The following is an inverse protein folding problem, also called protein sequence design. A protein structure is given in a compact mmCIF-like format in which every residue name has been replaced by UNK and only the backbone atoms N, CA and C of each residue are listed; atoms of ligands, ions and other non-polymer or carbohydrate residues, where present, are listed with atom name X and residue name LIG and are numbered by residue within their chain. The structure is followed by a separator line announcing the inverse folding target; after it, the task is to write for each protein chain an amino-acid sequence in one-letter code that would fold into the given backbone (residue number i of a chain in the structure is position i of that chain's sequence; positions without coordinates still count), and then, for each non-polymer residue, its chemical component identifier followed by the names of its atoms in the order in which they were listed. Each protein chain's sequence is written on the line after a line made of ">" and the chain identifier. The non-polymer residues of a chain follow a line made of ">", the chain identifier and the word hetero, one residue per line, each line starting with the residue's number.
data_IF_200404400755
#
_entry.id   IF_200404400755
#
_cell.length_a   1.000
_cell.length_b   1.000
_cell.length_c   1.000
_cell.angle_alpha   90.00
_cell.angle_beta   90.00
_cell.angle_gamma   90.00
#
_symmetry.space_group_name_H-M   'P 1'
#
loop_
_entity.id
_entity.type
_entity.pdbx_description
1 polymer ?
#
# COMPACT_ATOMS: atom_id res chain seq x y z
N UNK A 1 15.20 -1.40 19.79
CA UNK A 1 15.21 0.14 19.47
C UNK A 1 14.22 0.40 17.69
N UNK A 2 12.91 1.16 17.84
CA UNK A 2 12.07 1.10 17.03
C UNK A 2 12.87 1.99 15.79
N UNK A 3 12.62 1.54 14.75
CA UNK A 3 13.41 1.43 13.16
C UNK A 3 12.14 1.80 12.31
N UNK A 4 11.10 2.61 12.69
CA UNK A 4 10.23 3.35 12.29
C UNK A 4 8.89 3.68 12.81
N UNK A 5 8.13 5.17 12.38
CA UNK A 5 6.91 5.27 12.70
C UNK A 5 5.83 4.98 11.93
N UNK A 6 4.85 5.11 12.81
CA UNK A 6 3.16 4.61 12.18
C UNK A 6 2.65 5.91 12.53
N UNK A 7 2.09 6.62 11.16
CA UNK A 7 1.64 7.96 11.14
C UNK A 7 0.21 7.79 10.36
N UNK A 8 -1.01 8.20 10.83
CA UNK A 8 -2.13 7.83 10.30
C UNK A 8 -2.33 8.57 9.49
N UNK A 9 -3.28 8.21 8.12
CA UNK A 9 -3.12 8.99 7.03
C UNK A 9 -4.58 9.15 6.33
N UNK A 10 -5.38 8.51 6.82
CA UNK A 10 -6.92 8.13 6.59
C UNK A 10 -7.42 7.11 7.60
N UNK A 11 -8.97 6.95 7.01
CA UNK A 11 -9.78 6.24 7.91
C UNK A 11 -9.20 4.83 8.29
N UNK A 12 -8.35 4.29 7.10
CA UNK A 12 -7.64 2.77 7.42
C UNK A 12 -5.91 2.74 6.37
N UNK A 13 -5.43 4.01 6.31
CA UNK A 13 -4.23 4.37 5.72
C UNK A 13 -3.45 4.42 6.46
N UNK A 14 -1.95 4.28 6.35
CA UNK A 14 -1.09 4.12 7.08
C UNK A 14 0.16 4.46 6.52
N UNK A 15 0.81 5.41 6.67
CA UNK A 15 2.03 6.03 6.33
C UNK A 15 3.62 5.53 7.49
N UNK A 16 3.87 4.68 7.05
CA UNK A 16 4.91 3.90 7.64
C UNK A 16 6.34 4.46 7.45
N UNK A 17 6.93 5.08 8.20
CA UNK A 17 8.48 5.76 8.10
C UNK A 17 9.44 5.22 8.60
N UNK A 18 10.39 4.41 8.14
CA UNK A 18 11.61 3.67 8.28
C UNK A 18 12.37 4.80 7.86
N UNK A 19 13.49 4.93 9.25
CA UNK A 19 14.66 5.16 8.78
C UNK A 19 15.90 4.37 8.39
N UNK A 20 16.95 4.58 8.01
CA UNK A 20 17.75 3.58 7.27
C UNK A 20 18.05 2.35 7.95
N UNK A 21 17.15 0.96 6.96
CA UNK A 21 17.35 -0.04 7.53
C UNK A 21 18.62 -1.00 6.66
N UNK A 22 19.71 -1.20 6.96
CA UNK A 22 20.36 -1.96 6.18
C UNK A 22 19.51 -3.07 5.37
N UNK A 23 19.19 -3.53 4.04
CA UNK A 23 18.79 -4.37 3.28
C UNK A 23 17.74 -4.15 2.10
N UNK A 24 16.91 -4.84 1.39
CA UNK A 24 15.86 -4.72 1.30
C UNK A 24 15.51 -3.40 0.35
N UNK A 25 15.66 -2.57 1.44
CA UNK A 25 15.42 -0.84 1.02
C UNK A 25 16.31 -0.46 -0.67
N UNK A 26 17.62 -1.09 -0.85
CA UNK A 26 18.17 -0.51 -1.83
C UNK A 26 17.38 -1.21 -3.07
N UNK A 27 16.44 -1.85 -3.04
CA UNK A 27 15.95 -2.11 -3.96
C UNK A 27 15.34 -1.10 -5.11
N UNK A 28 14.98 -0.02 -4.33
CA UNK A 28 14.19 1.52 -4.81
C UNK A 28 14.84 2.35 -5.03
N UNK A 29 14.96 3.08 -6.07
CA UNK A 29 15.49 4.09 -6.73
C UNK A 29 14.86 5.37 -5.85
N UNK A 30 15.88 6.41 -5.53
CA UNK A 30 15.54 7.32 -4.47
C UNK A 30 14.97 8.25 -5.35
N UNK A 31 13.47 9.32 -4.62
CA UNK A 31 12.67 9.74 -5.73
C UNK A 31 11.40 9.26 -6.43
N UNK A 32 11.34 8.04 -6.62
CA UNK A 32 10.40 7.31 -7.08
C UNK A 32 9.51 6.22 -6.09
N UNK A 33 8.37 6.41 -6.71
CA UNK A 33 7.57 5.50 -6.08
C UNK A 33 7.11 4.16 -6.46
N UNK A 34 6.66 3.53 -5.97
CA UNK A 34 6.92 1.70 -6.67
C UNK A 34 5.33 1.45 -5.80
N UNK A 35 4.49 0.58 -7.09
CA UNK A 35 3.42 -0.65 -6.38
C UNK A 35 4.10 -1.50 -5.68
N UNK A 36 4.08 -2.37 -4.87
CA UNK A 36 4.39 -3.35 -3.88
C UNK A 36 3.48 -4.14 -3.35
N UNK A 37 4.10 -5.23 -2.94
CA UNK A 37 3.15 -6.29 -1.60
C UNK A 37 4.39 -6.20 -0.30
N UNK A 38 3.35 -6.00 0.64
CA UNK A 38 4.33 -5.94 2.23
C UNK A 38 3.58 -6.83 2.83
N UNK A 39 4.34 -7.66 3.66
CA UNK A 39 3.41 -8.63 4.32
C UNK A 39 4.09 -7.85 6.03
N UNK A 40 2.96 -7.76 6.90
CA UNK A 40 2.76 -7.12 8.04
C UNK A 40 2.77 -8.41 9.07
N UNK A 41 3.57 -8.88 10.31
CA UNK A 41 3.69 -9.96 10.38
C UNK A 41 3.48 -9.25 12.45
N UNK A 42 2.45 -9.84 12.88
CA UNK A 42 2.42 -9.28 14.30
C UNK A 42 2.68 -10.00 15.44
N UNK A 43 2.81 -9.39 16.94
CA UNK A 43 3.91 -10.31 17.82
C UNK A 43 2.98 -11.64 18.32
N UNK A 44 1.88 -11.76 18.02
CA UNK A 44 1.22 -13.51 17.81
C UNK A 44 1.44 -14.44 16.98
N UNK A 45 2.45 -14.06 15.80
CA UNK A 45 2.62 -14.52 14.91
C UNK A 45 1.21 -14.64 13.14
N UNK A 46 0.56 -13.83 13.69
CA UNK A 46 -0.57 -13.74 12.45
C UNK A 46 0.12 -12.58 11.48
N UNK A 47 0.33 -13.21 9.93
CA UNK A 47 0.71 -12.31 9.07
C UNK A 47 0.00 -12.57 8.00
N UNK A 48 -0.24 -11.11 7.03
CA UNK A 48 -1.04 -10.76 6.02
C UNK A 48 -0.10 -9.97 5.11
N UNK A 49 -0.77 -9.98 4.08
CA UNK A 49 0.04 -9.55 3.02
C UNK A 49 -0.80 -8.23 2.41
N UNK A 50 -0.76 -7.28 2.31
CA UNK A 50 -1.07 -6.10 1.81
C UNK A 50 -0.47 -5.38 0.45
N UNK A 51 -1.34 -5.04 -0.88
CA UNK A 51 -0.33 -3.75 -1.27
C UNK A 51 -0.15 -2.59 -0.79
N UNK A 52 1.01 -2.54 -1.19
CA UNK A 52 1.71 -1.42 -0.53
C UNK A 52 2.25 -0.08 -1.62
N UNK A 53 2.40 1.22 -1.00
CA UNK A 53 3.44 2.22 -1.98
C UNK A 53 4.41 2.49 -1.26
N UNK A 54 5.59 2.74 -1.51
CA UNK A 54 6.85 2.72 -1.50
C UNK A 54 7.62 3.63 -2.13
N UNK A 55 8.05 4.72 -1.28
CA UNK A 55 8.68 5.80 -1.87
C UNK A 55 10.35 5.88 -0.96
N UNK A 56 11.73 5.88 -1.65
CA UNK A 56 13.03 6.14 -1.27
C UNK A 56 12.90 7.67 -1.36
N UNK A 57 13.80 8.43 -0.31
CA UNK A 57 13.81 9.42 0.03
C UNK A 57 15.42 9.85 0.59
N UNK A 58 16.21 9.78 -0.46
CA UNK A 58 17.87 10.50 -0.21
C UNK A 58 17.94 12.01 0.18
N UNK A 59 17.98 12.63 1.01
CA UNK A 59 17.89 14.07 0.89
C UNK A 59 19.34 14.31 2.24
N UNK A 60 19.94 15.70 2.15
CA UNK A 60 20.69 16.09 3.65
C UNK A 60 19.43 16.66 4.74
N UNK A 61 20.17 16.09 5.65
CA UNK A 61 19.31 17.50 7.00
C UNK A 61 20.04 18.55 7.20
N UNK A 62 19.57 19.10 7.99
CA UNK A 62 19.74 20.47 8.54
C UNK A 62 21.36 20.37 8.77
N UNK A 63 21.92 19.69 9.26
CA UNK A 63 23.63 19.22 9.78
C UNK A 63 24.68 19.17 8.31
N UNK A 64 23.89 18.89 7.00
CA UNK A 64 24.28 18.66 5.93
C UNK A 64 24.79 16.90 5.78
N UNK A 65 24.13 16.27 6.70
CA UNK A 65 24.36 14.41 6.32
C UNK A 65 23.04 14.29 5.87
N UNK A 66 23.62 12.87 5.02
CA UNK A 66 22.70 12.42 3.95
C UNK A 66 22.32 11.53 4.93
N UNK A 67 21.16 11.81 4.78
CA UNK A 67 19.46 11.00 5.36
C UNK A 67 18.78 9.94 4.03
N UNK A 68 18.39 8.87 4.39
CA UNK A 68 18.06 7.77 3.73
C UNK A 68 16.74 7.35 4.14
N UNK A 69 15.19 7.72 4.22
CA UNK A 69 14.11 8.12 4.40
C UNK A 69 13.13 6.61 3.67
N UNK A 70 12.81 5.41 4.11
CA UNK A 70 11.50 5.15 3.01
C UNK A 70 10.21 4.94 3.82
N UNK A 71 9.52 5.64 2.83
CA UNK A 71 8.23 5.84 3.22
C UNK A 71 6.99 4.73 2.73
N UNK A 72 6.59 3.93 3.57
CA UNK A 72 5.23 2.79 3.12
C UNK A 72 3.72 3.23 3.29
N UNK A 73 3.38 3.33 2.36
CA UNK A 73 1.94 3.58 2.70
C UNK A 73 1.25 2.37 2.05
N UNK A 74 0.40 2.18 3.03
CA UNK A 74 -0.62 0.87 3.72
C UNK A 74 -1.75 0.73 3.69
N UNK A 75 -2.95 0.35 3.20
CA UNK A 75 -3.90 0.10 3.86
C UNK A 75 -4.00 -1.02 4.53
N UNK A 76 -5.00 -1.35 5.82
CA UNK A 76 -4.53 -2.25 6.72
C UNK A 76 -6.75 -1.68 7.48
N UNK A 77 -7.26 -3.15 7.92
CA UNK A 77 -8.17 -3.08 8.93
C UNK A 77 -7.31 -3.11 10.58
N UNK A 78 -6.14 -3.03 10.64
CA UNK A 78 -5.24 -3.02 11.51
C UNK A 78 -5.37 -1.32 12.29
N UNK A 79 -5.50 -1.55 13.81
CA UNK A 79 -5.19 0.16 14.27
C UNK A 79 -3.55 0.52 14.12
N UNK A 80 -3.24 1.57 14.57
CA UNK A 80 -2.17 2.07 14.26
C UNK A 80 -1.33 1.68 15.75
N UNK A 81 -1.57 1.39 16.61
CA UNK A 81 -0.61 0.69 18.13
C UNK A 81 -0.53 -0.84 17.19
N UNK A 82 -1.18 -1.92 16.80
CA UNK A 82 -0.84 -2.70 16.49
C UNK A 82 0.70 -3.06 14.88
N UNK A 83 0.04 -1.46 14.41
CA UNK A 83 1.10 -1.44 13.05
C UNK A 83 2.81 -1.09 13.58
N UNK A 84 2.63 -0.73 15.42
CA UNK A 84 3.12 0.35 15.64
C UNK A 84 4.50 -1.03 16.14
N UNK A 85 3.68 -2.09 17.14
CA UNK A 85 4.40 -3.48 17.07
C UNK A 85 4.88 -4.54 16.43
N UNK A 86 4.22 -4.66 14.55
CA UNK A 86 4.50 -5.39 13.83
C UNK A 86 6.13 -5.65 13.14
N UNK A 87 6.42 -6.41 12.56
CA UNK A 87 7.43 -6.62 11.84
C UNK A 87 6.88 -6.59 10.24
N UNK A 88 7.63 -5.64 9.69
CA UNK A 88 7.32 -5.45 8.38
C UNK A 88 8.54 -6.26 7.37
N UNK A 89 8.02 -6.76 6.54
CA UNK A 89 8.69 -7.77 4.83
C UNK A 89 7.88 -7.25 3.99
N UNK A 90 8.92 -6.97 2.54
CA UNK A 90 8.76 -6.60 1.02
C UNK A 90 9.08 -8.18 0.40
N UNK A 91 7.97 -8.19 0.20
CA UNK A 91 7.72 -9.53 -0.52
C UNK A 91 8.12 -9.58 -1.82
N UNK A 92 7.51 -8.26 -2.74
CA UNK A 92 7.76 -8.45 -3.85
C UNK A 92 8.17 -7.00 -4.20
N UNK A 93 9.16 -6.65 -5.04
CA UNK A 93 9.39 -5.38 -5.23
C UNK A 93 8.40 -4.96 -7.02
N UNK A 94 7.67 -4.32 -6.97
CA UNK A 94 6.72 -4.33 -8.02
C UNK A 94 7.44 -3.40 -9.34
N UNK A 95 6.47 -2.40 -9.99
CA UNK A 95 6.99 -1.81 -10.54
C UNK A 95 6.39 -0.32 -10.08
N UNK A 96 7.76 0.87 -10.62
CA UNK A 96 7.89 1.83 -10.43
C UNK A 96 6.26 2.53 -11.05
N UNK A 97 5.86 3.45 -10.29
CA UNK A 97 4.67 4.34 -10.37
C UNK A 97 4.71 5.96 -10.25
N UNK A 98 3.76 6.46 -10.84
CA UNK A 98 3.93 8.00 -10.99
C UNK A 98 3.42 8.48 -9.77
N UNK A 99 3.87 9.81 -8.96
CA UNK A 99 2.73 10.18 -7.88
C UNK A 99 1.74 10.61 -8.18
N UNK A 100 0.94 10.96 -9.14
CA UNK A 100 -0.21 10.56 -9.43
C UNK A 100 -1.12 9.45 -9.22
N UNK A 101 -0.87 8.05 -10.04
CA UNK A 101 -0.74 6.83 -9.12
C UNK A 101 -0.99 6.73 -7.76
N UNK A 102 -0.04 7.03 -6.98
CA UNK A 102 0.45 6.63 -5.50
C UNK A 102 -0.62 7.74 -4.99
N UNK A 103 -0.96 9.29 -5.14
CA UNK A 103 -1.89 9.58 -4.88
C UNK A 103 -3.66 9.65 -5.26
N UNK A 104 -3.94 8.77 -6.14
CA UNK A 104 -4.91 8.11 -6.79
C UNK A 104 -5.09 7.03 -5.72
N UNK A 105 -3.79 5.42 -5.18
CA UNK A 105 -4.13 4.66 -4.54
C UNK A 105 -4.36 5.29 -3.43
N UNK A 106 -4.12 6.55 -2.44
CA UNK A 106 -4.27 6.85 -1.51
C UNK A 106 -6.11 7.05 -1.34
N UNK A 107 -6.68 7.51 -2.48
CA UNK A 107 -7.83 8.21 -2.41
C UNK A 107 -9.40 6.94 -2.15
N UNK A 108 -8.75 5.94 -2.68
CA UNK A 108 -10.03 4.91 -2.40
C UNK A 108 -9.32 3.36 -2.81
N UNK A 109 -9.67 2.19 -2.61
CA UNK A 109 -9.29 0.96 -3.19
C UNK A 109 -9.72 0.49 -4.66
N UNK A 110 -8.97 -0.01 -5.27
CA UNK A 110 -9.52 -0.34 -6.99
C UNK A 110 -11.03 -1.14 -6.41
N UNK A 111 -11.92 -0.54 -6.46
CA UNK A 111 -13.27 -0.80 -6.68
C UNK A 111 -13.22 -2.15 -7.39
N UNK A 112 -13.57 -3.40 -6.99
CA UNK A 112 -13.15 -4.82 -8.43
C UNK A 112 -14.58 -4.37 -9.09
N UNK A 113 -14.09 -4.21 -10.18
CA UNK A 113 -14.60 -4.48 -11.50
C UNK A 113 -16.02 -3.81 -11.76
N UNK A 114 -16.75 -4.16 -13.18
CA UNK A 114 -17.89 -3.65 -13.43
C UNK A 114 -18.93 -4.27 -12.67
N UNK A 115 -19.63 -4.09 -11.85
CA UNK A 115 -21.18 -5.10 -11.31
C UNK A 115 -22.22 -5.17 -12.73
N UNK A 116 -21.78 -6.66 -12.92
CA UNK A 116 -22.80 -7.40 -13.77
C UNK A 116 -24.16 -7.52 -13.89
N UNK A 117 -24.80 -6.73 -13.24
CA UNK A 117 -26.20 -6.66 -12.84
C UNK A 117 -26.92 -6.15 -13.79
N UNK A 118 -26.65 -5.88 -15.20
CA UNK A 118 -28.18 -5.35 -15.98
C UNK A 118 -28.34 -6.12 -16.94
N UNK A 119 -28.39 -7.11 -17.44
CA UNK A 119 -29.41 -7.92 -18.40
C UNK A 119 -30.62 -8.53 -18.08
N UNK A 120 -31.52 -7.96 -16.79
CA UNK A 120 -32.83 -8.70 -17.34
C UNK A 120 -33.86 -7.33 -18.07
N UNK A 121 -33.57 -7.93 -19.23
CA UNK A 121 -34.45 -7.34 -20.81
C UNK A 121 -34.54 -8.47 -21.85
N UNK A 122 -35.61 -9.38 -20.97
CA UNK A 122 -36.05 -10.57 -22.52
C UNK A 122 -36.80 -9.76 -23.10
N UNK A 123 -36.76 -9.69 -24.73
CA UNK A 123 -38.56 -9.01 -25.57
C UNK A 123 -39.37 -9.85 -25.22
N UNK A 124 -40.42 -9.27 -25.22
CA UNK A 124 -41.40 -10.50 -26.00
C UNK A 124 -41.10 -10.97 -27.20
N UNK A 125 -41.72 -12.02 -27.38
CA UNK A 125 -42.45 -13.27 -28.40
C UNK A 125 -43.54 -14.32 -28.34
N UNK A 126 -44.18 -13.43 -29.12
CA UNK A 126 -45.47 -14.36 -29.32
C UNK A 126 -45.16 -15.12 -30.22
N UNK A 127 -45.97 -16.28 -29.93
CA UNK A 127 -46.78 -17.30 -30.84
C UNK A 127 -47.08 -18.51 -30.30
N UNK A 128 -48.59 -18.65 -30.64
CA UNK A 128 -49.41 -19.99 -30.69
C UNK A 128 -49.75 -21.17 -29.94
N UNK A 129 -51.46 -21.26 -29.30
CA UNK A 129 -51.36 -22.71 -29.21
C UNK A 129 -52.38 -22.49 -27.94
N UNK A 130 -53.66 -22.09 -27.58
CA UNK A 130 -54.95 -23.70 -28.44
C UNK A 130 -55.81 -22.65 -28.60
#
# INVERSE_FOLDING_TARGET
>A
MKTYDVIPFGERTFLLHFWPVTGFLEKFDSGQCYATACKIVLSDGYADQHDCIVRRERRLNFANILVDSIYVLVKSGLVAEALSAAAYQMTHVGRAISEAEAIAWRRDPPSQGPDITSKNKKPADDHFGQ
#
